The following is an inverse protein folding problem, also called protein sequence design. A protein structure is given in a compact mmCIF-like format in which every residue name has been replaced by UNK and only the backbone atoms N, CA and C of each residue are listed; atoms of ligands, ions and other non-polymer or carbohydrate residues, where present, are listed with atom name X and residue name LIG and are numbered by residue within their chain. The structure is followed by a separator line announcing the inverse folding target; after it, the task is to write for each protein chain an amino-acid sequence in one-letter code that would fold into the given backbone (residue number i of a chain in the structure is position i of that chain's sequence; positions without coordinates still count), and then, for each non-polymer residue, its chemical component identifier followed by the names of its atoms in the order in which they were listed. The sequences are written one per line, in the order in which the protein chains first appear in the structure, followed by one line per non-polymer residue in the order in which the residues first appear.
data_IF_865896470371
#
_entry.id   IF_865896470371
#
_cell.length_a   1.000
_cell.length_b   1.000
_cell.length_c   1.000
_cell.angle_alpha   90.00
_cell.angle_beta   90.00
_cell.angle_gamma   90.00
#
_symmetry.space_group_name_H-M   'P 1'
#
loop_
_entity.id
_entity.type
_entity.pdbx_description
1 polymer ?
#
# COMPACT_ATOMS: atom_id res chain seq x y z
N UNK A 1 -4.59 -11.43 -6.60
CA UNK A 1 -3.88 -12.59 -6.84
C UNK A 1 -2.12 -12.40 -6.31
N UNK A 2 -1.65 -13.39 -5.56
CA UNK A 2 -0.07 -13.27 -5.43
C UNK A 2 0.24 -13.57 -6.77
N UNK A 3 2.00 -12.65 -7.32
CA UNK A 3 3.15 -13.41 -8.42
C UNK A 3 3.66 -14.69 -7.33
N UNK A 4 4.44 -15.25 -7.97
CA UNK A 4 5.55 -16.12 -7.40
C UNK A 4 6.13 -15.73 -6.48
N UNK A 5 6.21 -14.16 -6.39
CA UNK A 5 7.19 -13.46 -5.33
C UNK A 5 6.73 -13.22 -4.13
N UNK A 6 5.08 -13.50 -3.64
CA UNK A 6 4.50 -12.80 -2.92
C UNK A 6 4.02 -11.31 -3.30
N UNK A 7 4.44 -10.59 -4.10
CA UNK A 7 3.84 -9.31 -4.59
C UNK A 7 2.20 -9.45 -4.77
N UNK A 8 1.40 -9.22 -4.19
CA UNK A 8 -0.15 -8.79 -5.00
C UNK A 8 -0.08 -7.74 -6.25
N UNK A 9 -1.14 -7.86 -6.90
CA UNK A 9 -1.24 -7.86 -8.51
C UNK A 9 -2.43 -7.36 -8.13
N UNK A 10 -2.35 -5.98 -8.88
CA UNK A 10 -4.12 -5.45 -9.30
C UNK A 10 -3.95 -5.23 -11.37
N UNK A 11 -4.74 -5.88 -11.73
CA UNK A 11 -4.75 -5.95 -13.48
C UNK A 11 -3.74 -6.79 -13.54
N UNK A 12 -2.86 -7.62 -12.90
CA UNK A 12 -1.87 -8.26 -13.82
C UNK A 12 -0.46 -7.86 -13.37
N UNK A 13 -0.49 -6.05 -12.94
CA UNK A 13 1.03 -5.67 -12.30
C UNK A 13 0.57 -5.81 -10.78
N UNK A 14 2.28 -5.68 -10.56
CA UNK A 14 2.74 -5.66 -9.25
C UNK A 14 2.82 -4.40 -8.88
N UNK A 15 2.65 -3.72 -9.60
CA UNK A 15 3.26 -1.89 -9.27
C UNK A 15 2.02 -1.28 -9.27
N UNK A 16 1.81 -0.65 -7.96
CA UNK A 16 0.72 0.16 -7.61
C UNK A 16 0.85 1.50 -7.44
N UNK A 17 1.45 1.54 -8.14
CA UNK A 17 1.75 3.63 -8.17
C UNK A 17 3.79 3.51 -8.46
N UNK A 18 4.05 5.23 -9.17
CA UNK A 18 5.11 5.11 -9.27
C UNK A 18 5.64 6.57 -8.70
N UNK A 19 6.32 6.10 -7.78
CA UNK A 19 6.72 7.82 -7.27
C UNK A 19 8.05 8.16 -8.41
N UNK A 20 7.56 9.39 -8.26
CA UNK A 20 8.39 10.88 -9.14
C UNK A 20 10.11 10.56 -8.71
N UNK A 21 10.57 10.87 -9.53
CA UNK A 21 12.04 10.95 -9.68
C UNK A 21 12.55 12.44 -8.76
N UNK A 22 13.55 12.51 -8.31
CA UNK A 22 14.08 13.42 -7.44
C UNK A 22 13.66 13.99 -6.38
N UNK A 23 12.58 13.10 -5.72
CA UNK A 23 12.20 13.05 -4.44
C UNK A 23 12.92 12.98 -3.15
N UNK A 24 14.00 11.74 -3.67
CA UNK A 24 14.85 11.13 -3.23
C UNK A 24 15.91 11.48 -3.65
N UNK A 25 17.22 12.16 -2.89
CA UNK A 25 18.35 12.00 -2.84
C UNK A 25 18.99 11.01 -3.93
N UNK A 26 19.74 11.02 -4.76
CA UNK A 26 20.43 10.00 -5.62
C UNK A 26 19.47 8.78 -6.82
N UNK A 27 18.24 9.44 -6.40
CA UNK A 27 17.23 8.53 -7.35
C UNK A 27 16.97 9.45 -8.74
N UNK A 28 17.35 9.40 -9.38
CA UNK A 28 17.13 9.92 -10.52
C UNK A 28 15.90 9.51 -11.57
N UNK A 29 15.35 8.34 -11.37
CA UNK A 29 14.49 7.89 -12.09
C UNK A 29 13.52 7.32 -11.55
N UNK A 30 12.17 7.74 -12.14
CA UNK A 30 10.88 6.91 -11.07
C UNK A 30 10.59 5.47 -10.64
N UNK A 31 10.30 5.32 -9.33
CA UNK A 31 10.62 4.50 -8.97
C UNK A 31 9.00 3.80 -8.34
N UNK A 32 9.00 2.43 -8.74
CA UNK A 32 7.65 1.67 -8.46
C UNK A 32 7.46 1.37 -6.96
N UNK A 33 6.22 1.57 -6.56
CA UNK A 33 5.22 1.32 -5.86
C UNK A 33 4.96 0.08 -5.83
N UNK A 34 5.41 -1.09 -4.73
CA UNK A 34 4.87 -2.24 -4.60
C UNK A 34 4.28 -2.76 -3.76
N UNK A 35 3.30 -3.90 -3.22
CA UNK A 35 2.69 -4.12 -2.06
C UNK A 35 3.06 -5.57 -2.33
N UNK A 36 3.34 -6.33 -0.80
CA UNK A 36 4.38 -7.37 -0.35
C UNK A 36 2.92 -8.15 0.33
N UNK A 37 2.81 -9.54 0.12
CA UNK A 37 2.54 -10.26 1.53
C UNK A 37 2.98 -9.61 2.85
N UNK A 38 4.08 -9.94 2.91
CA UNK A 38 4.38 -9.28 3.80
C UNK A 38 4.54 -10.19 5.00
N UNK A 39 4.80 -9.74 6.39
CA UNK A 39 4.30 -10.53 7.61
C UNK A 39 3.83 -9.69 8.66
N UNK A 40 3.43 -10.41 9.91
CA UNK A 40 2.89 -9.45 11.04
C UNK A 40 3.46 -8.52 11.17
N UNK A 41 4.60 -7.83 11.18
CA UNK A 41 5.26 -6.52 11.06
C UNK A 41 5.58 -5.69 10.29
N UNK A 42 5.01 -5.99 8.62
CA UNK A 42 4.57 -5.46 7.82
C UNK A 42 4.04 -6.09 6.55
N UNK A 43 3.76 -4.89 5.66
CA UNK A 43 3.01 -5.58 4.32
C UNK A 43 1.65 -5.67 4.87
N UNK A 44 0.96 -6.66 3.59
CA UNK A 44 -0.19 -7.05 3.50
C UNK A 44 -0.76 -7.57 4.92
N UNK A 45 -0.13 -8.91 5.58
CA UNK A 45 -0.44 -9.40 7.05
C UNK A 45 -0.74 -8.34 8.33
N UNK A 46 0.43 -7.84 7.77
CA UNK A 46 0.36 -6.63 9.37
C UNK A 46 -0.60 -5.65 9.03
N UNK A 47 -1.05 -4.78 7.57
CA UNK A 47 -2.11 -3.92 7.04
C UNK A 47 -3.27 -4.83 7.90
N UNK A 48 -3.57 -6.01 7.60
CA UNK A 48 -5.14 -6.76 7.71
C UNK A 48 -5.13 -7.02 9.53
N UNK A 49 -3.75 -7.23 9.82
CA UNK A 49 -3.76 -7.56 11.48
C UNK A 49 -4.10 -6.08 12.25
N UNK A 50 -3.43 -5.02 11.55
CA UNK A 50 -4.11 -4.04 12.26
C UNK A 50 -5.02 -2.99 12.06
N UNK A 51 -5.25 -2.94 10.63
CA UNK A 51 -6.31 -2.03 10.25
C UNK A 51 -7.27 -2.88 9.42
N UNK A 52 -7.29 -4.00 9.43
CA UNK A 52 -8.65 -4.63 8.69
C UNK A 52 -9.31 -4.36 8.87
N UNK A 53 -10.07 -4.27 10.72
CA UNK A 53 -11.47 -3.64 10.82
C UNK A 53 -11.44 -2.55 10.06
N UNK A 54 -10.89 -1.40 10.27
CA UNK A 54 -11.35 -0.01 9.50
C UNK A 54 -11.29 -0.41 7.96
N UNK A 55 -10.78 -1.36 7.26
CA UNK A 55 -10.57 -1.85 5.59
C UNK A 55 -11.81 -2.30 5.46
N UNK A 56 -12.57 -2.89 6.65
CA UNK A 56 -13.88 -3.65 6.38
C UNK A 56 -14.80 -2.50 6.48
N UNK A 57 -14.66 -1.73 7.30
CA UNK A 57 -15.76 -0.82 7.40
C UNK A 57 -15.94 0.16 5.97
N UNK A 58 -14.80 0.19 5.11
CA UNK A 58 -14.73 0.85 4.25
C UNK A 58 -14.71 0.11 2.54
N UNK A 59 -15.33 -1.24 3.17
CA UNK A 59 -15.50 -2.34 2.11
C UNK A 59 -14.13 -1.88 1.01
N UNK A 60 -13.11 -2.25 1.63
CA UNK A 60 -11.71 -2.66 0.95
C UNK A 60 -10.90 -3.28 1.41
N UNK A 61 -10.34 -4.29 0.30
CA UNK A 61 -8.96 -4.98 0.94
C UNK A 61 -8.06 -4.19 1.03
N UNK A 62 -6.88 -4.28 1.70
CA UNK A 62 -5.47 -3.84 1.56
C UNK A 62 -4.84 -3.36 0.58
N UNK A 63 -4.92 -4.36 -0.91
CA UNK A 63 -4.66 -3.90 -1.24
C UNK A 63 -5.48 -3.25 -2.90
N UNK A 64 -6.76 -3.10 -2.50
CA UNK A 64 -7.55 -1.63 -3.25
C UNK A 64 -7.59 -0.57 -2.66
N UNK A 65 -7.35 -0.57 -1.58
CA UNK A 65 -7.14 0.70 -0.32
C UNK A 65 -5.67 1.38 -0.64
N UNK A 66 -4.53 0.53 -0.80
CA UNK A 66 -3.22 0.84 -1.15
C UNK A 66 -3.16 1.32 -2.29
N UNK A 67 -3.96 1.13 -3.44
CA UNK A 67 -3.90 0.72 -5.02
C UNK A 67 -4.90 2.67 -4.98
N UNK A 68 -5.86 2.33 -4.42
CA UNK A 68 -7.01 3.35 -4.52
C UNK A 68 -5.93 5.32 -3.96
N UNK A 69 -5.15 5.14 -3.06
CA UNK A 69 -4.62 5.65 -2.07
C UNK A 69 -3.34 6.16 -3.34
N UNK A 70 -2.75 5.38 -4.02
CA UNK A 70 -1.47 5.76 -4.99
C UNK A 70 -2.12 6.53 -6.07
N UNK A 71 -3.43 6.44 -6.49
CA UNK A 71 -3.86 7.65 -7.17
C UNK A 71 -4.14 8.82 -7.43
N UNK A 72 -3.85 9.15 -5.84
CA UNK A 72 -4.09 10.18 -5.76
C UNK A 72 -3.20 11.26 -5.18
N UNK A 73 -2.93 12.33 -5.47
CA UNK A 73 -1.38 13.04 -4.70
C UNK A 73 -1.40 13.59 -3.05
N UNK A 74 -0.32 13.18 -2.94
CA UNK A 74 0.55 13.67 -1.90
C UNK A 74 1.37 14.65 -1.28
N UNK A 75 2.18 14.46 -0.12
CA UNK A 75 3.19 15.19 0.20
C UNK A 75 4.20 13.94 0.58
N UNK A 76 5.20 13.84 0.36
CA UNK A 76 6.73 12.71 0.85
C UNK A 76 7.48 13.11 1.71
N UNK A 77 7.55 12.86 2.71
CA UNK A 77 8.41 13.38 3.50
C UNK A 77 9.68 12.07 4.19
N UNK A 78 10.57 12.48 4.47
CA UNK A 78 11.32 11.13 5.41
C UNK A 78 11.25 10.95 6.97
N UNK A 79 11.85 9.82 7.37
CA UNK A 79 11.58 9.79 8.43
C UNK A 79 12.56 9.66 9.43
N UNK A 80 13.18 9.43 10.54
CA UNK A 80 14.01 9.03 11.33
C UNK A 80 14.96 7.88 11.28
N UNK A 81 14.21 6.83 10.70
CA UNK A 81 14.68 5.84 10.07
C UNK A 81 15.32 5.84 8.76
N UNK A 82 16.38 6.14 8.39
CA UNK A 82 17.12 6.03 7.43
C UNK A 82 16.22 5.45 6.37
N UNK A 83 15.71 3.94 6.51
CA UNK A 83 15.12 3.13 5.13
C UNK A 83 13.54 3.69 4.89
N UNK A 84 13.36 4.06 5.45
CA UNK A 84 12.00 3.96 5.99
C UNK A 84 11.85 6.30 5.04
N UNK A 85 10.27 5.90 4.63
CA UNK A 85 9.58 7.29 3.63
C UNK A 85 8.18 7.29 4.19
N UNK A 86 7.62 8.50 4.24
CA UNK A 86 6.27 8.81 4.72
C UNK A 86 5.17 9.36 3.49
N UNK A 87 4.40 8.86 3.01
CA UNK A 87 3.77 9.52 1.95
C UNK A 87 2.61 9.40 2.39
N UNK A 88 2.28 11.25 2.62
CA UNK A 88 0.57 11.55 3.57
C UNK A 88 0.21 11.99 1.83
N UNK A 89 -1.11 11.75 2.66
CA UNK A 89 -2.32 12.03 1.57
C UNK A 89 -3.23 12.63 1.99
N UNK A 90 -3.96 13.30 1.09
CA UNK A 90 -4.95 14.63 1.44
C UNK A 90 -6.45 14.32 1.29
N UNK A 91 -6.73 13.58 0.80
CA UNK A 91 -8.01 12.76 0.23
C UNK A 91 -8.64 12.20 0.99
N UNK A 92 -10.26 12.11 1.30
CA UNK A 92 -10.67 11.43 2.63
C UNK A 92 -10.77 9.89 2.33
N UNK A 93 -10.75 9.28 3.24
CA UNK A 93 -10.30 9.47 4.59
C UNK A 93 -8.58 9.59 4.47
N UNK A 94 -8.50 10.60 4.99
CA UNK A 94 -6.73 11.07 4.83
C UNK A 94 -6.11 9.99 5.41
N UNK A 95 -4.96 9.37 4.64
CA UNK A 95 -3.97 8.24 5.07
C UNK A 95 -2.46 8.81 4.67
N UNK A 96 -1.71 7.93 5.47
CA UNK A 96 0.23 7.93 5.86
C UNK A 96 -0.05 6.59 5.17
N UNK A 97 0.79 6.56 4.17
CA UNK A 97 1.38 4.92 3.86
C UNK A 97 2.97 5.43 4.04
N UNK A 98 3.54 4.33 4.74
CA UNK A 98 4.76 4.39 5.19
C UNK A 98 5.46 3.49 4.10
N UNK A 99 6.26 3.90 3.33
CA UNK A 99 7.14 2.81 2.65
C UNK A 99 9.03 2.50 2.79
N UNK A 100 9.28 1.88 2.35
CA UNK A 100 10.51 1.32 2.52
C UNK A 100 11.57 0.86 1.86
N UNK A 101 12.27 1.67 1.08
CA UNK A 101 12.95 1.48 -0.21
C UNK A 101 14.08 0.14 0.10
N UNK A 102 14.13 -0.24 -1.71
CA UNK A 102 14.87 -1.67 -1.36
C UNK A 102 15.79 -1.37 -2.87
N UNK A 103 16.72 -1.24 -2.20
CA UNK A 103 17.90 -0.81 -2.95
C UNK A 103 18.46 -1.79 -4.50
N UNK A 104 18.50 -2.95 -3.69
CA UNK A 104 18.85 -4.15 -4.64
C UNK A 104 18.60 -4.61 -5.93
N UNK A 105 16.89 -3.79 -5.71
CA UNK A 105 15.90 -4.40 -6.62
C UNK A 105 15.31 -3.24 -7.01
N UNK A 106 15.22 -2.02 -6.89
CA UNK A 106 15.24 -0.54 -6.89
C UNK A 106 13.84 -0.05 -6.89
N UNK A 107 13.26 -0.45 -5.94
CA UNK A 107 11.64 -0.26 -5.65
C UNK A 107 11.34 0.24 -4.10
N UNK A 108 9.84 0.86 -3.98
CA UNK A 108 9.25 1.23 -2.92
C UNK A 108 8.49 0.16 -2.37
N UNK A 109 8.66 -0.88 -1.08
CA UNK A 109 7.75 -1.03 -0.51
C UNK A 109 6.71 -0.81 0.02
N UNK A 110 5.19 -0.85 0.28
CA UNK A 110 4.03 -0.88 1.01
C UNK A 110 4.59 -1.23 2.40
N UNK A 111 5.23 -0.91 3.40
CA UNK A 111 5.48 -1.61 4.69
C UNK A 111 3.71 -1.08 5.47
N UNK A 112 2.60 -0.46 5.54
CA UNK A 112 1.46 -0.36 6.17
C UNK A 112 1.47 1.30 5.98
N UNK A 113 -0.04 1.25 6.71
CA UNK A 113 -1.49 2.01 6.19
C UNK A 113 -1.97 2.74 7.29
N UNK A 114 -1.80 4.10 7.89
CA UNK A 114 -2.42 4.91 8.63
C UNK A 114 -3.77 5.82 8.21
N UNK A 115 -4.83 5.66 9.28
CA UNK A 115 -6.08 6.20 9.19
C UNK A 115 -5.86 7.84 9.52
N UNK A 116 -5.12 7.97 10.46
CA UNK A 116 -4.93 9.34 10.96
C UNK A 116 -3.41 10.05 10.45
N UNK A 117 -3.68 11.55 10.34
CA UNK A 117 -2.37 11.89 10.65
C UNK A 117 -1.72 11.79 11.52
N UNK A 118 -0.91 11.01 11.43
CA UNK A 118 0.02 10.43 12.24
C UNK A 118 0.95 12.08 12.41
N UNK A 119 1.68 12.01 13.96
CA UNK A 119 2.89 13.19 13.62
C UNK A 119 3.40 12.99 12.14
N UNK A 120 3.60 13.37 11.84
CA UNK A 120 4.72 14.00 10.15
C UNK A 120 5.90 14.00 11.08
N UNK A 121 6.65 13.36 10.70
CA UNK A 121 8.30 13.35 11.56
C UNK A 121 9.11 13.20 10.30
N UNK A 122 10.20 14.29 10.36
CA UNK A 122 10.47 14.52 9.23
C UNK A 122 10.73 15.81 8.42
N UNK A 123 11.51 15.89 7.52
CA UNK A 123 11.70 16.59 6.41
C UNK A 123 10.52 16.67 4.96
N UNK A 124 9.81 17.71 4.82
CA UNK A 124 9.27 17.45 3.24
C UNK A 124 10.25 17.34 2.28
N UNK A 125 10.24 16.26 1.27
CA UNK A 125 10.92 15.44 0.39
C UNK A 125 10.28 16.18 -0.92
N UNK A 126 8.90 16.27 -0.93
CA UNK A 126 8.16 16.90 -2.26
C UNK A 126 6.63 16.57 -2.73
N UNK A 127 6.57 16.20 -3.35
CA UNK A 127 5.10 16.13 -3.60
C UNK A 127 5.00 14.62 -4.62
N UNK A 128 4.40 14.00 -3.82
CA UNK A 128 3.62 12.87 -4.69
C UNK A 128 2.74 13.31 -5.65
N UNK A 129 2.89 12.79 -7.33
CA UNK A 129 1.74 12.86 -8.29
C UNK A 129 1.53 11.35 -8.54
N UNK A 130 0.42 10.87 -8.65
CA UNK A 130 0.03 9.85 -9.63
C UNK A 130 0.69 9.87 -11.18
N UNK A 131 1.39 8.67 -11.43
CA UNK A 131 2.09 9.06 -12.61
C UNK A 131 0.51 8.86 -13.90
N UNK A 132 0.49 9.51 -15.12
CA UNK A 132 -0.71 9.67 -15.97
C UNK A 132 -0.47 8.45 -16.50
N UNK A 133 -1.70 7.60 -16.96
CA UNK A 133 -1.71 6.49 -17.49
C UNK A 133 -1.55 4.94 -16.32
N UNK A 134 -1.27 5.02 -14.87
CA UNK A 134 -1.80 4.17 -14.07
C UNK A 134 -3.19 4.59 -13.67
N UNK A 135 -3.35 5.50 -13.11
CA UNK A 135 -4.64 5.86 -12.84
C UNK A 135 -6.00 5.23 -14.36
N UNK A 136 -5.50 5.17 -15.27
CA UNK A 136 -6.35 5.22 -16.40
C UNK A 136 -6.95 3.71 -16.82
N UNK A 137 -6.12 2.71 -16.49
CA UNK A 137 -6.21 1.38 -16.63
C UNK A 137 -6.62 0.41 -15.70
N UNK A 138 -6.89 1.66 -14.35
CA UNK A 138 -7.31 0.16 -12.96
C UNK A 138 -8.11 0.93 -12.70
N UNK A 139 -9.27 0.41 -13.00
CA UNK A 139 -10.32 0.28 -12.08
C UNK A 139 -10.75 -0.87 -11.45
N UNK A 140 -10.09 -1.21 -10.20
CA UNK A 140 -9.88 -2.23 -9.05
C UNK A 140 -12.04 -2.29 -9.24
N UNK A 141 -11.75 -3.35 -9.46
CA UNK A 141 -13.28 -4.27 -9.28
C UNK A 141 -13.11 -4.96 -8.25
N UNK A 142 -13.98 -4.65 -6.65
CA UNK A 142 -13.91 -4.74 -5.80
C UNK A 142 -13.85 -6.57 -5.69
N UNK A 143 -12.65 -6.94 -5.82
CA UNK A 143 -12.87 -8.67 -5.90
C UNK A 143 -13.11 -9.28 -4.37
N UNK A 144 -13.71 -8.96 -3.64
CA UNK A 144 -14.45 -9.10 -2.18
C UNK A 144 -14.78 -10.79 -2.66
N UNK A 145 -13.61 -11.63 -2.81
CA UNK A 145 -14.38 -12.89 -1.89
C UNK A 145 -14.05 -12.80 -0.22
N UNK A 146 -14.78 -12.64 -0.18
CA UNK A 146 -14.64 -12.84 1.40
C UNK A 146 -13.72 -14.51 1.44
N UNK A 147 -12.75 -15.10 2.45
CA UNK A 147 -12.30 -16.04 2.74
C UNK A 147 -13.22 -17.16 2.75
N UNK A 148 -13.67 -18.01 2.59
CA UNK A 148 -14.68 -19.20 2.76
C UNK A 148 -14.48 -19.45 4.24
N UNK A 149 -15.71 -18.82 4.74
CA UNK A 149 -15.75 -19.17 6.46
C UNK A 149 -15.96 -20.70 6.57
N UNK A 150 -14.74 -20.82 7.46
CA UNK A 150 -14.73 -22.25 7.58
C UNK A 150 -16.24 -22.79 8.41
N UNK A 151 -17.52 -22.97 7.78
CA UNK A 151 -18.44 -23.63 8.68
C UNK A 151 -18.29 -24.30 9.93
N UNK A 152 -18.57 -24.12 10.76
CA UNK A 152 -18.20 -25.06 11.92
C UNK A 152 -18.81 -26.44 11.16
N UNK A 153 -18.29 -27.24 11.16
CA UNK A 153 -18.88 -28.88 11.33
C UNK A 153 -19.84 -29.20 11.98
N UNK A 154 -20.76 -29.42 11.71
CA UNK A 154 -22.31 -29.69 12.12
C UNK A 154 -21.58 -31.09 12.54
N UNK A 155 -21.06 -31.30 13.95
CA UNK A 155 -21.59 -32.97 14.50
C UNK A 155 -22.67 -33.63 14.42
N UNK A 156 -22.59 -34.32 13.07
CA UNK A 156 -23.88 -34.98 13.58
C UNK A 156 -23.43 -36.33 14.57
N UNK A 157 -24.20 -35.57 15.63
CA UNK A 157 -24.66 -36.82 17.19
C UNK A 157 -25.58 -37.87 16.31
N UNK A 158 -25.40 -39.14 16.23
CA UNK A 158 -26.41 -40.47 15.99
C UNK A 158 -27.07 -40.43 17.15
#
# INVERSE_FOLDING_TARGET
MYDQYGFWTVDGSTDFGLMPAGIFSGVDKPLPIRLQHGNKKWGVEHIEQRHGAWLLKQEHTPASMVHLKLQQSGSVYSTEAEDKTKINMMLNPSALLVLRYIPTQEYLTVVTIYLKQDKIDGTYLGKYRPAPGVAARLRPVPVYSPPPIALPQLKKSA
#
